data_IF_307067428446
#
_entry.id   IF_307067428446
#
_cell.length_a   1.000
_cell.length_b   1.000
_cell.length_c   1.000
_cell.angle_alpha   90.00
_cell.angle_beta   90.00
_cell.angle_gamma   90.00
#
_symmetry.space_group_name_H-M   'P 1'
#
loop_
_entity.id
_entity.type
_entity.pdbx_description
1 polymer ?
#
# COMPACT_ATOMS: atom_id res chain seq x y z
N UNK A 1 -1.88 15.62 1.86
CA UNK A 1 -2.39 15.63 2.60
C UNK A 1 -1.96 16.75 3.40
N UNK A 2 -0.81 17.11 3.88
CA UNK A 2 -0.62 18.14 4.71
C UNK A 2 -1.36 19.73 4.54
N UNK A 3 -2.06 20.09 3.81
CA UNK A 3 -2.76 21.48 3.66
C UNK A 3 -3.91 20.75 4.44
N UNK A 4 -4.17 19.73 4.13
CA UNK A 4 -5.88 18.88 4.56
C UNK A 4 -5.43 19.08 6.10
N UNK A 5 -3.97 18.55 6.59
CA UNK A 5 -3.87 18.43 8.06
C UNK A 5 -3.32 19.81 8.85
N UNK A 6 -3.06 20.95 8.08
CA UNK A 6 -2.71 22.22 8.53
C UNK A 6 -4.06 22.97 8.86
N UNK A 7 -5.41 23.03 7.85
CA UNK A 7 -6.54 22.76 8.13
C UNK A 7 -7.83 22.22 9.08
N UNK A 8 -7.16 21.43 9.27
CA UNK A 8 -8.54 20.34 10.25
C UNK A 8 -9.38 20.70 10.82
N UNK A 9 -8.42 21.69 11.55
CA UNK A 9 -9.44 22.91 13.07
C UNK A 9 -10.60 23.66 12.70
N UNK A 10 -10.91 24.52 10.59
CA UNK A 10 -11.02 24.94 10.44
C UNK A 10 -12.08 24.43 9.37
N UNK A 11 -12.17 23.23 9.17
CA UNK A 11 -12.43 21.88 8.16
C UNK A 11 -12.95 20.92 8.21
N UNK A 12 -13.43 20.35 9.87
CA UNK A 12 -12.81 19.30 10.45
C UNK A 12 -13.87 17.91 9.35
N UNK A 13 -14.68 18.40 9.10
CA UNK A 13 -15.27 17.17 7.72
C UNK A 13 -14.94 16.99 6.84
N UNK A 14 -14.60 18.47 6.04
CA UNK A 14 -13.95 18.26 4.84
C UNK A 14 -12.74 17.93 4.81
N UNK A 15 -11.89 18.11 6.11
CA UNK A 15 -10.30 17.24 5.86
C UNK A 15 -10.57 15.74 6.16
N UNK A 16 -11.91 15.52 7.15
CA UNK A 16 -12.00 14.13 6.65
C UNK A 16 -12.18 13.47 5.93
N UNK A 17 -13.26 13.91 4.71
CA UNK A 17 -13.39 13.67 3.04
C UNK A 17 -12.23 13.49 2.38
N UNK A 18 -11.37 14.85 2.76
CA UNK A 18 -10.15 14.58 1.44
C UNK A 18 -9.46 13.64 2.30
N UNK A 19 -9.12 12.82 3.35
CA UNK A 19 -8.64 12.18 3.63
C UNK A 19 -8.59 10.78 3.36
N UNK A 20 -10.28 10.40 3.17
CA UNK A 20 -10.50 9.31 2.96
C UNK A 20 -10.33 9.10 1.61
N UNK A 21 -10.72 10.41 0.37
CA UNK A 21 -10.39 9.99 -1.01
C UNK A 21 -9.10 10.53 -1.46
N UNK A 22 -8.31 11.38 -0.96
CA UNK A 22 -7.05 11.83 -1.36
C UNK A 22 -5.76 10.71 -1.23
N UNK A 23 -6.38 9.85 -0.25
CA UNK A 23 -5.53 8.48 0.02
C UNK A 23 -5.99 7.34 -0.57
N UNK A 24 -6.88 7.76 -1.04
CA UNK A 24 -6.90 6.22 -3.01
C UNK A 24 -5.85 6.68 -3.77
N UNK A 25 -5.06 5.21 -4.08
CA UNK A 25 -4.47 5.50 -5.38
C UNK A 25 -5.19 5.77 -6.53
N UNK A 26 -5.34 6.52 -7.47
CA UNK A 26 -5.47 6.26 -8.47
C UNK A 26 -5.22 5.37 -9.71
N UNK A 27 -3.99 4.60 -9.18
CA UNK A 27 -3.25 3.47 -10.28
C UNK A 27 -3.10 2.84 -9.31
N UNK A 28 -3.04 1.22 -10.24
CA UNK A 28 -2.56 -0.01 -10.03
C UNK A 28 -0.71 0.11 -9.45
N UNK A 29 -0.31 0.94 -10.01
CA UNK A 29 1.30 1.50 -10.03
C UNK A 29 2.22 0.53 -8.52
N UNK A 30 1.37 0.90 -7.17
CA UNK A 30 2.20 0.23 -5.99
C UNK A 30 1.85 -0.71 -5.12
N UNK A 31 0.41 -1.63 -6.46
CA UNK A 31 0.20 -3.15 -6.53
C UNK A 31 1.29 -3.74 -7.64
N UNK A 32 1.72 -3.51 -8.68
CA UNK A 32 2.88 -3.51 -9.38
C UNK A 32 4.09 -3.89 -9.09
N UNK A 33 4.27 -2.76 -8.30
CA UNK A 33 5.83 -2.85 -7.69
C UNK A 33 5.67 -3.43 -6.56
N UNK A 34 4.60 -3.55 -5.89
CA UNK A 34 4.77 -5.05 -4.72
C UNK A 34 4.74 -6.50 -5.47
N UNK A 35 4.56 -6.34 -6.49
CA UNK A 35 4.69 -7.63 -7.31
C UNK A 35 5.46 -8.00 -7.81
N UNK A 36 6.39 -6.85 -8.62
CA UNK A 36 7.81 -6.73 -9.27
C UNK A 36 8.89 -7.35 -7.94
N UNK A 37 8.44 -6.83 -6.52
CA UNK A 37 9.50 -7.30 -5.86
C UNK A 37 9.39 -9.01 -5.26
N UNK A 38 7.13 -8.70 -5.22
CA UNK A 38 7.44 -10.79 -4.56
C UNK A 38 8.10 -11.34 -6.06
N UNK A 39 8.18 -11.20 -7.13
CA UNK A 39 8.69 -12.07 -8.54
C UNK A 39 10.49 -12.15 -7.57
N UNK A 40 10.73 -11.19 -7.14
CA UNK A 40 12.32 -11.35 -6.34
C UNK A 40 11.74 -12.35 -5.33
N UNK A 41 11.41 -12.45 -4.69
CA UNK A 41 10.91 -13.00 -2.94
C UNK A 41 10.65 -14.73 -3.65
N UNK A 42 9.78 -14.53 -4.74
CA UNK A 42 9.24 -15.86 -5.24
C UNK A 42 9.80 -16.49 -6.38
N UNK A 43 11.54 -16.27 -6.44
CA UNK A 43 12.30 -16.61 -7.48
C UNK A 43 12.18 -18.03 -8.25
N UNK A 44 12.13 -18.56 -9.22
CA UNK A 44 12.51 -19.66 -9.97
C UNK A 44 13.33 -20.68 -8.55
N UNK A 45 14.54 -20.13 -7.99
CA UNK A 45 15.22 -21.16 -6.76
C UNK A 45 14.16 -21.22 -6.02
N UNK A 46 13.17 -20.75 -5.32
CA UNK A 46 12.69 -20.37 -3.98
C UNK A 46 11.22 -20.69 -4.11
N UNK A 47 10.81 -21.49 -4.89
CA UNK A 47 8.89 -22.05 -5.70
C UNK A 47 8.30 -23.30 -4.82
N UNK A 48 9.13 -23.35 -4.35
CA UNK A 48 8.10 -24.19 -2.70
C UNK A 48 7.66 -23.68 -1.52
N UNK A 49 7.07 -22.48 -1.94
CA UNK A 49 6.29 -21.48 -0.77
C UNK A 49 4.76 -22.27 -0.39
N UNK A 50 4.48 -22.57 0.70
CA UNK A 50 3.00 -22.17 0.53
C UNK A 50 2.15 -20.78 0.29
N UNK A 51 1.33 -21.07 -0.37
CA UNK A 51 0.62 -19.76 -1.14
C UNK A 51 0.13 -18.07 0.20
N UNK A 52 0.05 -19.24 1.77
CA UNK A 52 -0.04 -18.60 3.06
C UNK A 52 0.83 -17.43 3.29
N UNK A 53 2.12 -18.70 3.24
CA UNK A 53 3.41 -17.98 3.89
C UNK A 53 3.80 -17.16 2.90
N UNK A 54 3.96 -17.05 1.04
CA UNK A 54 3.85 -15.96 0.28
C UNK A 54 3.48 -14.86 0.22
N UNK A 55 2.32 -15.10 0.48
CA UNK A 55 1.28 -13.88 0.71
C UNK A 55 1.47 -12.81 2.13
N UNK A 56 1.89 -13.58 3.48
CA UNK A 56 2.56 -12.55 4.76
C UNK A 56 3.45 -12.58 3.96
N UNK A 57 4.54 -12.96 3.68
CA UNK A 57 6.06 -12.27 3.16
C UNK A 57 5.51 -11.17 2.75
N UNK A 58 4.78 -10.94 1.67
CA UNK A 58 4.78 -9.85 0.92
C UNK A 58 4.07 -8.97 1.03
N UNK A 59 2.75 -8.61 2.42
CA UNK A 59 2.20 -8.09 2.81
C UNK A 59 3.38 -7.76 4.23
N UNK A 60 3.97 -8.38 4.69
CA UNK A 60 4.46 -7.59 5.88
C UNK A 60 5.95 -6.81 5.06
N UNK A 61 6.53 -6.72 3.93
CA UNK A 61 7.52 -5.98 2.89
C UNK A 61 6.51 -4.87 2.88
N UNK A 62 6.09 -5.13 2.04
CA UNK A 62 5.22 -3.97 1.99
C UNK A 62 4.37 -2.81 3.02
N UNK A 63 4.64 -3.43 4.49
CA UNK A 63 3.99 -2.88 5.38
C UNK A 63 5.24 -2.15 6.39
N UNK A 64 5.84 -2.48 6.39
CA UNK A 64 7.01 -1.65 6.65
C UNK A 64 7.88 -1.00 6.07
#
# INVERSE_FOLDING_TARGET
LIWWKTYEKDYPVLSQIAKDYLTIQATSVPSERAFSISGLTISKTRNRLDPETARAIICMKNWI
#
